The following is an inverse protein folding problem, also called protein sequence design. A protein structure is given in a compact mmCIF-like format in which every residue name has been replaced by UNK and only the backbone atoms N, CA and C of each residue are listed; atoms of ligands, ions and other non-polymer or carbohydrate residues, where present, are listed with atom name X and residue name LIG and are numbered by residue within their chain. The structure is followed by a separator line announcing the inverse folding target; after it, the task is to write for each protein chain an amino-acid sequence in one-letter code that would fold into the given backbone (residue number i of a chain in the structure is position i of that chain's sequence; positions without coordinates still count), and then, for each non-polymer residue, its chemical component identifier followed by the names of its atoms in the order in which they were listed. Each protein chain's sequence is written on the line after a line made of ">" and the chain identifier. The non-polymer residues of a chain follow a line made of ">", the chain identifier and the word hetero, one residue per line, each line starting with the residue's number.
data_IF_431164578562
#
_entry.id   IF_431164578562
#
_cell.length_a   1.000
_cell.length_b   1.000
_cell.length_c   1.000
_cell.angle_alpha   90.00
_cell.angle_beta   90.00
_cell.angle_gamma   90.00
#
_symmetry.space_group_name_H-M   'P 1'
#
loop_
_entity.id
_entity.type
_entity.pdbx_description
1 polymer ?
#
# COMPACT_ATOMS: atom_id res chain seq x y z
N UNK A 1 4.79 2.08 -1.64
CA UNK A 1 3.19 1.27 -2.25
C UNK A 1 2.26 3.19 -2.72
N UNK A 2 2.23 3.50 -1.55
CA UNK A 2 1.04 5.13 -1.42
C UNK A 2 1.74 5.68 -2.85
N UNK A 3 3.10 6.08 -2.18
CA UNK A 3 3.44 7.18 -3.38
C UNK A 3 3.42 7.08 -4.80
N UNK A 4 3.68 5.75 -5.06
CA UNK A 4 3.61 4.83 -6.67
C UNK A 4 2.24 4.99 -7.16
N UNK A 5 1.26 4.36 -6.59
CA UNK A 5 -0.54 4.72 -6.55
C UNK A 5 -0.68 6.17 -7.17
N UNK A 6 0.00 7.21 -6.31
CA UNK A 6 -0.68 8.59 -6.00
C UNK A 6 -0.02 8.88 -7.45
N UNK A 7 1.11 8.59 -7.91
CA UNK A 7 1.83 8.78 -9.41
C UNK A 7 1.13 8.27 -10.18
N UNK A 8 0.90 7.00 -10.40
CA UNK A 8 0.05 6.53 -11.33
C UNK A 8 -1.15 6.92 -11.32
N UNK A 9 -2.25 7.01 -10.34
CA UNK A 9 -3.57 8.29 -10.47
C UNK A 9 -3.18 9.01 -10.98
N UNK A 10 -2.76 9.64 -10.53
CA UNK A 10 -2.65 11.23 -10.93
C UNK A 10 -2.19 11.92 -12.62
N UNK A 11 -0.93 10.79 -12.86
CA UNK A 11 -0.46 10.59 -14.10
C UNK A 11 -1.42 10.45 -15.40
N UNK A 12 -2.36 9.16 -14.97
CA UNK A 12 -3.50 8.81 -15.68
C UNK A 12 -4.42 10.02 -15.86
N UNK A 13 -4.97 10.58 -15.07
CA UNK A 13 -5.93 11.30 -14.92
C UNK A 13 -5.66 12.77 -16.03
N UNK A 14 -4.03 13.03 -15.88
CA UNK A 14 -3.90 13.93 -16.91
C UNK A 14 -3.50 13.46 -18.24
N UNK A 15 -3.08 12.86 -17.87
CA UNK A 15 -2.61 12.10 -19.67
C UNK A 15 -4.21 12.08 -19.89
N UNK A 16 -4.95 11.10 -19.84
CA UNK A 16 -6.64 11.65 -20.26
C UNK A 16 -7.11 12.43 -20.63
N UNK A 17 -6.70 13.54 -19.90
CA UNK A 17 -6.89 15.05 -19.55
C UNK A 17 -6.40 15.77 -21.26
N UNK A 18 -5.53 14.52 -21.85
CA UNK A 18 -4.39 15.26 -22.80
C UNK A 18 -3.40 16.27 -22.15
N UNK A 19 -3.18 16.38 -21.15
CA UNK A 19 -2.10 17.34 -20.62
C UNK A 19 -0.78 16.51 -21.46
N UNK A 20 0.46 17.23 -21.75
CA UNK A 20 1.67 16.87 -22.32
C UNK A 20 2.21 16.06 -21.36
N UNK A 21 3.10 14.76 -21.63
CA UNK A 21 3.52 13.81 -20.73
C UNK A 21 4.77 14.22 -19.93
N UNK A 22 5.64 15.62 -20.76
CA UNK A 22 6.65 16.26 -19.90
C UNK A 22 6.02 17.75 -18.79
N UNK A 23 4.84 17.78 -19.10
CA UNK A 23 3.93 18.74 -18.12
C UNK A 23 3.44 17.50 -16.96
N UNK A 24 2.72 16.70 -17.38
CA UNK A 24 2.15 15.49 -16.50
C UNK A 24 3.61 14.79 -15.88
N UNK A 25 4.40 14.87 -16.26
CA UNK A 25 5.66 14.48 -15.14
C UNK A 25 5.78 15.41 -14.27
N UNK A 26 6.16 16.55 -14.39
CA UNK A 26 6.28 17.89 -13.62
C UNK A 26 5.22 17.63 -12.64
N UNK A 27 4.04 17.78 -13.46
CA UNK A 27 3.21 17.73 -11.82
C UNK A 27 2.91 16.76 -10.98
N UNK A 28 3.33 15.65 -11.44
CA UNK A 28 3.25 14.48 -10.80
C UNK A 28 3.98 14.66 -9.97
N UNK A 29 5.01 14.49 -10.06
CA UNK A 29 6.35 14.74 -9.27
C UNK A 29 6.65 15.40 -8.02
N UNK A 30 5.63 16.91 -8.42
CA UNK A 30 5.89 17.33 -7.43
C UNK A 30 4.39 16.66 -6.33
N UNK A 31 3.12 16.50 -6.71
CA UNK A 31 2.74 15.66 -6.22
C UNK A 31 2.80 14.54 -5.31
N UNK A 32 3.06 13.65 -5.80
CA UNK A 32 4.15 12.21 -5.14
C UNK A 32 4.72 12.25 -3.46
N UNK A 33 5.06 13.59 -2.92
CA UNK A 33 5.04 13.75 -1.66
C UNK A 33 6.26 13.32 -1.12
N UNK A 34 7.30 12.59 -1.84
CA UNK A 34 8.45 12.38 -1.74
C UNK A 34 9.75 12.79 -2.86
N UNK A 35 11.20 13.32 -2.06
CA UNK A 35 12.03 14.08 -2.90
C UNK A 35 12.63 12.74 -3.28
N UNK A 36 12.87 11.84 -3.04
CA UNK A 36 13.28 10.77 -3.69
C UNK A 36 12.59 10.10 -5.07
N UNK A 37 11.28 9.91 -4.76
CA UNK A 37 10.08 9.76 -6.38
C UNK A 37 10.46 11.01 -7.25
N UNK A 38 10.40 12.09 -6.97
CA UNK A 38 10.56 13.87 -7.36
C UNK A 38 12.07 13.53 -8.20
N UNK A 39 12.83 13.42 -7.88
CA UNK A 39 14.06 13.59 -8.12
C UNK A 39 14.57 12.42 -9.48
N UNK A 40 14.09 11.52 -9.05
CA UNK A 40 13.72 10.32 -10.13
C UNK A 40 12.64 10.65 -11.08
N UNK A 41 11.82 11.03 -11.15
CA UNK A 41 10.65 11.64 -12.00
C UNK A 41 11.00 12.48 -12.61
N UNK A 42 11.92 13.31 -12.24
CA UNK A 42 12.36 14.60 -13.28
C UNK A 42 13.57 14.49 -14.07
N UNK A 43 14.65 13.38 -13.50
CA UNK A 43 15.18 12.62 -13.97
C UNK A 43 14.61 11.73 -15.48
N UNK A 44 14.02 11.13 -14.85
CA UNK A 44 12.60 10.33 -16.31
C UNK A 44 12.24 11.82 -16.99
N UNK A 45 11.97 12.48 -16.83
CA UNK A 45 11.35 13.59 -17.30
C UNK A 45 12.66 13.68 -18.55
N UNK A 46 14.04 14.34 -18.16
CA UNK A 46 14.80 14.94 -18.91
C UNK A 46 15.63 13.48 -19.87
N UNK A 47 15.71 12.32 -19.67
CA UNK A 47 15.52 11.45 -20.68
C UNK A 47 14.42 11.10 -21.98
N UNK A 48 13.22 12.11 -21.40
CA UNK A 48 12.26 11.68 -22.50
C UNK A 48 12.44 12.76 -23.03
N UNK A 49 12.76 14.09 -22.56
CA UNK A 49 12.54 15.07 -23.41
C UNK A 49 14.05 15.14 -24.15
N UNK A 50 15.05 14.46 -23.73
CA UNK A 50 16.11 13.55 -24.74
C UNK A 50 15.55 12.87 -26.26
N UNK A 51 13.96 12.27 -25.84
CA UNK A 51 13.80 12.00 -27.08
C UNK A 51 13.92 10.10 -27.13
N UNK A 52 14.29 9.08 -25.29
CA UNK A 52 14.25 7.93 -25.10
C UNK A 52 12.31 7.74 -24.33
N UNK A 53 12.66 6.56 -25.02
CA UNK A 53 11.31 6.02 -24.62
C UNK A 53 10.93 5.77 -23.43
N UNK A 54 9.52 6.04 -22.73
CA UNK A 54 9.00 6.08 -21.48
C UNK A 54 9.70 5.30 -20.47
N UNK A 55 9.53 3.92 -20.91
CA UNK A 55 9.99 2.44 -20.55
C UNK A 55 11.09 2.86 -19.33
N UNK A 56 12.27 3.15 -20.51
CA UNK A 56 14.02 2.96 -20.30
C UNK A 56 14.16 3.46 -18.93
N UNK A 57 13.87 4.93 -19.41
CA UNK A 57 14.77 5.74 -18.02
C UNK A 57 13.81 5.55 -16.80
N UNK A 58 12.19 4.97 -16.50
CA UNK A 58 11.16 4.45 -15.73
C UNK A 58 11.77 3.57 -14.65
N UNK A 59 12.27 2.14 -15.61
CA UNK A 59 12.85 0.84 -15.24
C UNK A 59 14.41 1.45 -14.66
N UNK A 60 15.14 2.07 -15.00
CA UNK A 60 16.06 2.64 -14.16
C UNK A 60 16.10 3.25 -12.77
N UNK A 61 14.75 3.95 -12.46
CA UNK A 61 14.55 3.83 -11.10
C UNK A 61 14.41 3.22 -10.09
N UNK A 62 14.68 1.84 -10.56
CA UNK A 62 14.23 1.05 -9.03
C UNK A 62 13.19 1.45 -8.32
N UNK A 63 12.17 2.34 -8.67
CA UNK A 63 11.25 3.02 -7.71
C UNK A 63 9.82 2.05 -7.85
N UNK A 64 9.56 1.94 -8.98
CA UNK A 64 8.65 1.56 -9.74
C UNK A 64 8.67 -0.23 -9.94
N UNK A 65 7.29 -0.80 -9.51
CA UNK A 65 7.32 -2.72 -9.76
C UNK A 65 7.53 -2.58 -10.90
N UNK A 66 7.87 -4.26 -11.45
CA UNK A 66 7.94 -4.51 -12.98
C UNK A 66 6.71 -4.40 -13.68
N UNK A 67 5.40 -4.76 -13.04
CA UNK A 67 4.42 -4.83 -13.34
C UNK A 67 3.86 -3.00 -13.80
N UNK A 68 4.90 -2.04 -13.15
CA UNK A 68 4.24 -0.86 -13.53
C UNK A 68 5.14 -0.61 -15.18
N UNK A 69 6.29 -1.20 -14.80
CA UNK A 69 6.84 -0.42 -15.88
C UNK A 69 6.62 -1.84 -17.40
N UNK A 70 5.94 -2.54 -17.00
CA UNK A 70 5.66 -3.23 -18.11
C UNK A 70 4.26 -3.27 -19.05
N UNK A 71 3.41 -2.27 -17.88
CA UNK A 71 2.43 -2.29 -18.46
C UNK A 71 2.19 -0.65 -19.28
N UNK A 72 2.95 0.17 -18.43
CA UNK A 72 3.90 1.55 -19.38
C UNK A 72 4.66 1.17 -20.60
N UNK A 73 5.16 -0.03 -20.50
CA UNK A 73 5.59 0.13 -22.23
C UNK A 73 5.04 -0.57 -22.89
N UNK A 74 3.50 -1.42 -22.74
CA UNK A 74 2.61 -1.80 -24.04
C UNK A 74 2.01 -0.48 -23.99
N UNK A 75 1.54 0.44 -23.03
CA UNK A 75 0.58 1.75 -23.17
C UNK A 75 1.51 2.49 -24.16
N UNK A 76 2.92 2.75 -24.49
CA UNK A 76 3.40 3.42 -24.95
C UNK A 76 3.40 2.81 -26.77
N UNK A 77 3.85 1.64 -26.54
CA UNK A 77 3.86 0.85 -28.03
C UNK A 77 1.98 0.86 -28.42
N UNK A 78 1.64 0.74 -27.83
CA UNK A 78 -0.13 1.23 -28.17
C UNK A 78 -0.41 2.19 -28.26
N UNK A 79 0.39 3.42 -27.95
CA UNK A 79 -0.16 4.61 -27.87
C UNK A 79 -1.37 4.99 -26.89
N UNK A 80 -1.63 3.04 -25.87
CA UNK A 80 -2.89 3.66 -25.13
C UNK A 80 -2.55 3.83 -23.64
N UNK A 81 -1.36 4.63 -23.41
CA UNK A 81 -0.89 4.58 -21.82
C UNK A 81 -1.83 5.36 -20.95
N UNK A 82 -2.88 6.47 -21.05
CA UNK A 82 -3.69 6.57 -20.31
C UNK A 82 -4.68 5.83 -19.38
N UNK A 83 -5.32 4.60 -20.87
CA UNK A 83 -5.74 3.62 -20.10
C UNK A 83 -4.79 2.23 -19.40
N UNK A 84 -3.80 2.13 -20.31
CA UNK A 84 -2.94 1.15 -18.94
C UNK A 84 -2.20 2.07 -17.33
N UNK A 85 -2.53 3.28 -17.24
CA UNK A 85 -2.17 3.87 -16.13
C UNK A 85 -3.06 3.83 -15.49
N UNK A 86 -4.35 3.86 -15.76
CA UNK A 86 -5.81 4.14 -15.11
C UNK A 86 -6.06 2.08 -14.55
N UNK A 87 -5.86 1.17 -15.33
CA UNK A 87 -5.78 -0.08 -14.81
C UNK A 87 -4.82 -0.67 -13.52
N UNK A 88 -3.41 0.29 -13.88
CA UNK A 88 -2.47 0.03 -13.24
C UNK A 88 -2.77 0.62 -11.58
N UNK A 89 -4.10 2.05 -11.92
CA UNK A 89 -4.14 2.61 -10.59
C UNK A 89 -5.16 1.96 -10.11
N UNK A 90 -5.97 1.20 -10.70
CA UNK A 90 -7.21 0.38 -10.18
C UNK A 90 -6.96 -0.52 -9.40
N UNK A 91 -6.06 -1.46 -10.15
CA UNK A 91 -5.14 -2.68 -9.17
C UNK A 91 -4.38 -1.87 -7.89
N UNK A 92 -3.94 -1.02 -7.73
CA UNK A 92 -3.05 -0.74 -6.92
C UNK A 92 -4.12 0.30 -5.60
N UNK A 93 -5.14 0.47 -5.82
CA UNK A 93 -6.66 0.84 -5.28
C UNK A 93 -7.13 -0.15 -4.31
N UNK A 94 -7.94 -1.21 -5.47
CA UNK A 94 -7.78 -2.43 -5.05
C UNK A 94 -6.79 -3.14 -4.10
N UNK A 95 -5.87 -3.63 -4.21
CA UNK A 95 -4.48 -3.69 -3.27
C UNK A 95 -4.94 -2.95 -2.20
N UNK A 96 -4.51 -1.85 -1.77
CA UNK A 96 -5.15 -0.90 -0.97
C UNK A 96 -6.39 -1.15 0.45
N UNK A 97 -7.91 -1.25 -0.72
CA UNK A 97 -8.63 -1.61 0.01
C UNK A 97 -9.02 -3.36 0.69
N UNK A 98 -8.49 -4.47 0.08
CA UNK A 98 -8.02 -5.46 0.72
C UNK A 98 -7.28 -5.57 1.53
N UNK A 99 -6.07 -5.01 1.53
CA UNK A 99 -5.23 -4.81 2.83
C UNK A 99 -6.07 -3.70 3.91
N UNK A 100 -6.75 -2.97 3.70
CA UNK A 100 -7.40 -2.04 4.53
C UNK A 100 -8.85 -3.42 5.27
N UNK A 101 -9.28 -4.06 4.41
CA UNK A 101 -11.08 -4.90 5.07
C UNK A 101 -10.06 -6.03 6.15
N UNK A 102 -8.62 -6.59 4.74
CA UNK A 102 -8.30 -7.76 5.92
C UNK A 102 -7.90 -6.71 7.62
N UNK A 103 -7.13 -5.95 7.43
CA UNK A 103 -7.03 -5.02 8.92
C UNK A 103 -8.09 -5.05 9.65
N UNK A 104 -9.34 -4.90 9.22
CA UNK A 104 -10.18 -4.43 9.77
C UNK A 104 -11.34 -6.02 10.67
N UNK A 105 -10.50 -7.13 9.47
CA UNK A 105 -10.90 -8.04 9.88
C UNK A 105 -10.56 -8.85 11.28
N UNK A 106 -9.47 -8.21 11.57
CA UNK A 106 -8.57 -8.98 12.78
C UNK A 106 -9.02 -8.12 13.78
N UNK A 107 -9.85 -7.33 13.91
CA UNK A 107 -10.21 -6.54 15.30
C UNK A 107 -11.02 -7.64 15.94
N UNK A 108 -12.02 -8.19 15.39
CA UNK A 108 -13.20 -9.11 15.99
C UNK A 108 -12.42 -10.39 16.55
N UNK A 109 -11.02 -11.17 16.13
CA UNK A 109 -10.53 -11.77 16.64
C UNK A 109 -10.06 -11.81 18.15
N UNK A 110 -9.27 -10.19 17.66
CA UNK A 110 -8.70 -9.72 18.93
C UNK A 110 -9.45 -9.09 20.10
N UNK A 111 -10.72 -9.00 19.61
CA UNK A 111 -12.15 -8.18 20.80
C UNK A 111 -12.42 -9.80 21.77
N UNK A 112 -12.32 -10.89 20.94
CA UNK A 112 -12.76 -12.66 21.46
C UNK A 112 -11.36 -12.73 22.45
N UNK A 113 -10.23 -12.73 21.94
CA UNK A 113 -9.22 -12.95 23.13
C UNK A 113 -8.88 -11.66 24.37
N UNK A 114 -9.39 -10.70 23.96
CA UNK A 114 -9.11 -10.05 25.06
C UNK A 114 -10.63 -9.77 26.20
N UNK A 115 -11.38 -10.18 25.66
CA UNK A 115 -12.67 -10.59 26.57
C UNK A 115 -12.45 -11.87 27.26
N UNK A 116 -12.16 -12.86 26.41
CA UNK A 116 -11.67 -14.26 26.62
C UNK A 116 -10.72 -14.58 27.88
N UNK A 117 -9.93 -13.81 27.95
CA UNK A 117 -8.20 -13.07 28.57
C UNK A 117 -8.80 -12.94 30.13
N UNK A 118 -9.80 -11.75 29.74
CA UNK A 118 -10.50 -10.78 30.73
C UNK A 118 -11.43 -12.07 31.85
N UNK A 119 -12.38 -12.75 31.09
CA UNK A 119 -13.43 -13.48 32.14
C UNK A 119 -11.81 -14.49 32.96
N UNK A 120 -11.52 -15.04 31.69
CA UNK A 120 -10.64 -16.06 32.31
C UNK A 120 -9.65 -15.62 33.62
N UNK A 121 -9.16 -14.70 33.45
CA UNK A 121 -8.50 -14.01 34.62
C UNK A 121 -9.51 -13.61 36.10
N UNK A 122 -10.61 -13.23 35.47
CA UNK A 122 -11.42 -13.03 36.67
C UNK A 122 -11.81 -14.73 37.15
N UNK A 123 -11.91 -15.33 36.87
CA UNK A 123 -12.03 -17.22 36.73
C UNK A 123 -11.16 -17.63 37.65
N UNK A 124 -9.91 -17.25 37.24
CA UNK A 124 -8.90 -18.03 38.13
C UNK A 124 -8.68 -17.14 39.37
N UNK A 125 -8.58 -15.70 39.45
CA UNK A 125 -8.97 -15.02 40.45
C UNK A 125 -10.21 -15.56 42.04
N UNK A 126 -10.78 -15.62 41.11
CA UNK A 126 -12.26 -16.20 42.13
C UNK A 126 -12.17 -18.13 42.84
N UNK A 127 -11.53 -18.40 42.03
CA UNK A 127 -11.19 -19.76 42.25
C UNK A 127 -10.08 -20.24 43.01
N UNK A 128 -8.78 -19.75 42.98
CA UNK A 128 -7.88 -19.91 43.73
C UNK A 128 -7.54 -19.84 45.20
N UNK A 129 -8.37 -18.88 45.89
CA UNK A 129 -8.63 -18.72 47.20
C UNK A 129 -9.17 -19.46 47.36
N UNK A 130 -10.57 -20.61 47.21
CA UNK A 130 -11.12 -22.19 47.01
C UNK A 130 -9.89 -22.78 47.53
N UNK A 131 -9.46 -23.24 46.51
CA UNK A 131 -8.06 -24.14 46.17
C UNK A 131 -7.06 -23.92 47.56
N UNK A 132 -6.60 -22.85 47.45
CA UNK A 132 -5.90 -22.69 48.73
C UNK A 132 -6.35 -23.03 50.33
N UNK A 133 -7.87 -22.83 50.09
CA UNK A 133 -8.10 -23.01 51.51
C UNK A 133 -8.07 -24.44 51.70
N UNK A 134 -8.44 -25.08 50.69
CA UNK A 134 -8.99 -26.64 50.15
C UNK A 134 -7.80 -27.42 50.67
N UNK A 135 -6.78 -26.73 50.56
CA UNK A 135 -5.08 -27.55 50.42
C UNK A 135 -4.44 -27.17 52.30
N UNK A 136 -5.13 -26.19 52.51
CA UNK A 136 -4.26 -26.07 53.72
C UNK A 136 -5.51 -26.66 54.77
N UNK A 137 -6.34 -27.78 54.34
CA UNK A 137 -7.22 -27.95 55.25
C UNK A 137 -6.33 -29.87 55.52
N UNK A 138 -5.98 -30.25 54.26
CA UNK A 138 -5.71 -31.50 54.06
C UNK A 138 -4.40 -31.35 54.78
N UNK A 139 -3.26 -30.01 55.10
CA UNK A 139 -1.90 -30.13 55.72
C UNK A 139 -2.33 -30.30 57.00
N UNK A 140 -3.25 -30.47 57.98
CA UNK A 140 -3.47 -30.11 59.31
C UNK A 140 -3.91 -31.63 59.73
N UNK A 141 -4.36 -32.50 59.13
CA UNK A 141 -4.57 -33.94 59.24
C UNK A 141 -3.37 -34.92 59.24
#
# INVERSE_FOLDING_TARGET
>A
KIAVARFTRTMGTLLASGVPILDALEIVSKAAGNMVIEKALMTVRSQIAEGRNIVEPLAQTKIFPHMVVQMVGVGEQTGALDTMLNKIADFYEDEVDVAVEGMTAMIEPLMMVVLGGSIGTVMIAMYMPIFSMAGKTENLK
#
